data_IF_520522845740
#
_entry.id   IF_520522845740
#
_cell.length_a   1.000
_cell.length_b   1.000
_cell.length_c   1.000
_cell.angle_alpha   90.00
_cell.angle_beta   90.00
_cell.angle_gamma   90.00
#
_symmetry.space_group_name_H-M   'P 1'
#
loop_
_entity.id
_entity.type
_entity.pdbx_description
1 polymer ?
#
# COMPACT_ATOMS: atom_id res chain seq x y z
N UNK A 1 -3.10 -27.28 -12.05
CA UNK A 1 -1.92 -26.04 -11.74
C UNK A 1 -1.16 -26.91 -11.15
N UNK A 2 -0.07 -27.45 -11.20
CA UNK A 2 0.76 -28.33 -10.15
C UNK A 2 1.74 -27.24 -9.77
N UNK A 3 2.13 -27.16 -8.41
CA UNK A 3 3.09 -26.41 -7.64
C UNK A 3 3.96 -27.19 -6.71
N UNK A 4 5.29 -26.75 -7.31
CA UNK A 4 6.44 -27.27 -6.03
C UNK A 4 6.72 -25.86 -5.29
N UNK A 5 6.89 -26.30 -4.06
CA UNK A 5 7.37 -25.67 -2.73
C UNK A 5 8.89 -26.05 -2.85
N UNK A 6 10.33 -25.32 -3.10
CA UNK A 6 10.96 -25.58 -2.80
C UNK A 6 11.48 -24.48 -1.61
N UNK A 7 12.20 -25.25 -0.19
CA UNK A 7 12.83 -24.65 0.51
C UNK A 7 14.53 -24.32 0.63
N UNK A 8 14.56 -23.10 0.55
CA UNK A 8 16.15 -22.96 0.48
C UNK A 8 16.69 -21.75 1.34
N UNK A 9 17.68 -23.17 2.12
CA UNK A 9 18.16 -22.67 3.54
C UNK A 9 19.18 -21.58 3.59
N UNK A 10 20.39 -21.36 2.27
CA UNK A 10 20.47 -20.22 2.48
C UNK A 10 20.88 -19.56 1.05
N UNK A 11 20.04 -18.21 0.94
CA UNK A 11 19.29 -17.16 0.91
C UNK A 11 20.30 -16.70 -0.15
N UNK A 12 21.56 -16.73 0.63
CA UNK A 12 22.29 -16.42 -1.32
C UNK A 12 22.13 -17.18 -2.65
N UNK A 13 21.74 -18.14 -2.52
CA UNK A 13 21.60 -18.98 -3.81
C UNK A 13 20.12 -18.17 -4.61
N UNK A 14 19.25 -17.33 -3.51
CA UNK A 14 17.83 -17.43 -4.32
C UNK A 14 18.06 -16.58 -5.60
N UNK A 15 19.52 -15.80 -5.59
CA UNK A 15 19.64 -14.54 -6.81
C UNK A 15 19.57 -15.43 -8.25
N UNK A 16 20.60 -17.09 -7.80
CA UNK A 16 20.98 -17.34 -9.26
C UNK A 16 19.81 -18.48 -9.17
N UNK A 17 19.00 -18.81 -8.56
CA UNK A 17 18.06 -20.29 -8.18
C UNK A 17 16.97 -19.51 -9.11
N UNK A 18 16.41 -18.13 -8.88
CA UNK A 18 14.98 -17.49 -9.71
C UNK A 18 15.53 -17.35 -11.25
N UNK A 19 17.52 -17.36 -11.64
CA UNK A 19 17.62 -16.96 -12.95
C UNK A 19 17.38 -18.14 -13.51
N UNK A 20 17.54 -19.21 -12.83
CA UNK A 20 17.58 -20.73 -13.17
C UNK A 20 16.28 -21.20 -13.62
N UNK A 21 15.42 -20.95 -12.87
CA UNK A 21 13.65 -20.99 -12.95
C UNK A 21 13.25 -20.32 -13.76
N UNK A 22 13.30 -18.82 -14.00
CA UNK A 22 13.07 -18.02 -15.02
C UNK A 22 13.61 -18.59 -16.47
N UNK A 23 14.28 -19.12 -16.56
CA UNK A 23 14.84 -19.50 -18.66
C UNK A 23 14.17 -20.77 -18.55
N UNK A 24 13.33 -21.41 -17.34
CA UNK A 24 12.79 -22.74 -17.81
C UNK A 24 11.73 -22.37 -18.78
N UNK A 25 11.25 -22.84 -19.87
CA UNK A 25 9.82 -22.06 -20.66
C UNK A 25 8.25 -23.21 -20.11
N UNK A 26 7.68 -22.24 -19.57
CA UNK A 26 6.44 -23.04 -18.70
C UNK A 26 7.01 -23.22 -17.38
N UNK A 27 7.53 -22.48 -16.78
CA UNK A 27 8.20 -22.10 -15.50
C UNK A 27 7.44 -21.00 -14.62
N UNK A 28 6.75 -20.60 -13.53
CA UNK A 28 6.02 -19.45 -13.02
C UNK A 28 6.52 -19.34 -11.67
N UNK A 29 7.41 -18.65 -11.45
CA UNK A 29 7.64 -18.30 -10.12
C UNK A 29 5.95 -17.50 -9.43
N UNK A 30 5.53 -18.32 -8.72
CA UNK A 30 4.22 -17.14 -7.64
C UNK A 30 4.93 -16.60 -7.21
N UNK A 31 4.30 -15.31 -7.30
CA UNK A 31 4.53 -13.92 -6.31
C UNK A 31 3.81 -14.74 -5.14
N UNK A 32 4.86 -15.04 -3.88
CA UNK A 32 4.17 -15.20 -2.81
C UNK A 32 3.13 -13.52 -2.50
N UNK A 33 2.34 -13.80 -1.98
CA UNK A 33 1.47 -12.59 -1.25
C UNK A 33 1.96 -12.27 0.21
N UNK A 34 2.92 -12.65 0.38
CA UNK A 34 3.55 -11.88 1.13
C UNK A 34 3.04 -10.52 1.63
N UNK A 35 1.55 -10.79 2.36
CA UNK A 35 0.62 -9.30 2.62
C UNK A 35 1.99 -8.42 3.35
N UNK A 36 2.76 -7.25 2.27
CA UNK A 36 3.52 -6.38 3.33
C UNK A 36 3.05 -6.38 4.26
N UNK A 37 4.60 -6.97 5.42
CA UNK A 37 4.22 -6.80 7.01
C UNK A 37 3.43 -5.44 7.11
N UNK A 38 3.11 -4.92 7.45
CA UNK A 38 2.02 -3.47 7.73
C UNK A 38 3.74 -2.79 8.45
N UNK A 39 3.95 -2.17 7.20
CA UNK A 39 5.17 -1.35 7.90
C UNK A 39 4.37 -0.59 8.97
N UNK A 40 5.20 0.04 9.84
CA UNK A 40 4.37 1.14 11.12
C UNK A 40 4.13 1.85 10.23
N UNK A 41 2.97 2.12 9.98
CA UNK A 41 2.55 3.44 9.25
C UNK A 41 2.60 4.39 9.96
N UNK A 42 3.40 5.38 9.97
CA UNK A 42 3.42 6.35 10.41
C UNK A 42 2.22 7.16 9.65
N UNK A 43 1.10 7.58 10.32
CA UNK A 43 -0.69 7.81 9.93
C UNK A 43 -0.18 8.65 9.22
N UNK A 44 0.64 9.85 9.09
CA UNK A 44 1.23 11.20 8.44
C UNK A 44 1.44 10.47 7.19
N UNK A 45 2.09 9.73 7.01
CA UNK A 45 2.63 9.06 5.41
C UNK A 45 1.11 8.11 5.05
N UNK A 46 0.08 8.19 5.25
CA UNK A 46 -1.33 7.66 4.89
C UNK A 46 -1.62 8.20 3.92
N UNK A 47 -2.30 7.87 2.84
CA UNK A 47 -3.05 8.42 1.51
C UNK A 47 -4.01 9.65 2.64
N UNK A 48 -4.89 9.03 3.20
CA UNK A 48 -5.81 9.62 3.49
C UNK A 48 -5.77 10.90 4.29
N UNK A 49 -4.11 11.05 5.08
CA UNK A 49 -3.82 12.02 5.81
C UNK A 49 -3.39 12.94 5.11
N UNK A 50 -2.85 12.62 4.10
CA UNK A 50 -1.86 13.87 3.28
C UNK A 50 -3.65 14.31 2.73
N UNK A 51 -4.33 13.90 1.98
CA UNK A 51 -5.58 14.48 1.51
C UNK A 51 -6.08 15.20 2.34
N UNK A 52 -6.30 14.83 3.70
CA UNK A 52 -6.72 15.82 4.80
C UNK A 52 -6.50 16.57 5.06
N UNK A 53 -5.44 16.99 4.78
CA UNK A 53 -4.19 17.96 5.00
C UNK A 53 -4.02 19.17 3.78
N UNK A 54 -4.19 17.94 2.80
CA UNK A 54 -4.12 19.27 1.87
C UNK A 54 -5.63 20.11 1.24
N UNK A 55 -7.40 19.34 1.83
CA UNK A 55 -8.24 19.75 2.11
C UNK A 55 -8.14 21.06 3.39
N UNK A 56 -7.30 20.76 4.03
CA UNK A 56 -7.16 21.71 4.62
C UNK A 56 -6.77 23.25 4.25
N UNK A 57 -5.28 22.77 3.44
CA UNK A 57 -4.57 24.24 2.87
C UNK A 57 -5.59 24.83 1.46
N UNK A 58 -6.09 23.41 1.05
CA UNK A 58 -7.07 24.84 0.43
C UNK A 58 -8.23 24.93 0.64
N UNK A 59 -8.47 24.97 2.19
CA UNK A 59 -9.56 25.66 2.63
C UNK A 59 -11.40 25.60 2.58
N UNK A 60 -11.35 23.69 2.09
CA UNK A 60 -11.98 23.22 1.63
C UNK A 60 -12.55 22.42 3.36
N UNK A 61 -11.43 22.72 4.36
CA UNK A 61 -12.40 22.05 5.73
C UNK A 61 -11.80 23.39 6.27
N UNK A 62 -13.30 23.48 6.65
CA UNK A 62 -13.33 25.44 7.31
C UNK A 62 -13.88 24.50 9.03
N UNK A 63 -13.32 25.35 9.57
CA UNK A 63 -14.02 24.99 11.15
C UNK A 63 -15.07 25.68 11.35
N UNK A 64 -15.98 25.07 11.00
CA UNK A 64 -17.83 25.43 11.33
C UNK A 64 -17.48 26.28 13.23
N UNK A 65 -18.29 26.68 13.87
CA UNK A 65 -18.05 27.19 15.10
C UNK A 65 -19.77 27.47 15.75
N UNK A 66 -20.66 26.73 14.86
CA UNK A 66 -21.76 27.12 15.08
C UNK A 66 -22.97 25.95 13.85
N UNK A 67 -24.07 25.24 13.98
CA UNK A 67 -25.05 25.05 12.96
C UNK A 67 -25.32 25.67 11.81
N UNK A 68 -25.66 27.06 12.59
CA UNK A 68 -25.80 28.07 11.36
C UNK A 68 -24.63 28.46 10.30
N UNK A 69 -23.17 28.45 10.91
CA UNK A 69 -22.56 28.66 10.05
C UNK A 69 -22.38 27.64 8.53
N UNK A 70 -22.78 25.99 9.12
CA UNK A 70 -22.51 24.33 8.84
C UNK A 70 -23.61 24.72 7.68
N UNK A 71 -24.71 24.91 7.84
CA UNK A 71 -25.67 25.26 6.51
C UNK A 71 -25.23 26.62 5.73
N UNK A 72 -24.92 27.85 6.21
CA UNK A 72 -24.29 28.71 5.32
C UNK A 72 -23.29 27.98 4.46
N UNK A 73 -22.10 27.58 5.09
CA UNK A 73 -21.08 26.82 3.75
C UNK A 73 -21.38 25.62 2.91
N UNK A 74 -22.36 25.12 3.81
CA UNK A 74 -22.90 23.70 2.63
C UNK A 74 -23.88 24.81 2.03
N UNK A 75 -23.99 25.89 1.97
CA UNK A 75 -25.43 26.42 0.27
C UNK A 75 -27.03 25.97 1.02
N UNK A 76 -27.19 25.46 1.71
CA UNK A 76 -28.13 24.70 2.35
C UNK A 76 -29.23 25.59 3.15
#
# INVERSE_FOLDING_TARGET
MDTITIQVEDKSMLSSLRKILNSMEGVKILKSSCKSKEKPMDITQTKGFLEAMEDKRLGRVSRVTGVEELFKDLGI
#
